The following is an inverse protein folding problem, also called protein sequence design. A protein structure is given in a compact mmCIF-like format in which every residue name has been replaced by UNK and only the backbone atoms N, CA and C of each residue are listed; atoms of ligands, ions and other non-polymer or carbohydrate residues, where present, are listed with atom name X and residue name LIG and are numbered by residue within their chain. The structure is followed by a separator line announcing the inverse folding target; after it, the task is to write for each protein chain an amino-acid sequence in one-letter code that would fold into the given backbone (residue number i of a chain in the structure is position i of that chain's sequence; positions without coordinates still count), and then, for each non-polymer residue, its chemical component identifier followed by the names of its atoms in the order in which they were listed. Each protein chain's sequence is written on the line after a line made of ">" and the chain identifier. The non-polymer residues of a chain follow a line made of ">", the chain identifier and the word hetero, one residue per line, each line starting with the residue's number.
data_IF_751611585329
#
_entry.id   IF_751611585329
#
_cell.length_a   1.000
_cell.length_b   1.000
_cell.length_c   1.000
_cell.angle_alpha   90.00
_cell.angle_beta   90.00
_cell.angle_gamma   90.00
#
_symmetry.space_group_name_H-M   'P 1'
#
loop_
_entity.id
_entity.type
_entity.pdbx_description
1 polymer ?
#
# COMPACT_ATOMS: atom_id res chain seq x y z
N UNK A 1 -4.02 -7.61 3.24
CA UNK A 1 -4.35 -6.66 3.66
C UNK A 1 -4.93 -5.41 2.47
N UNK A 2 -4.72 -3.97 2.90
CA UNK A 2 -5.23 -2.78 1.93
C UNK A 2 -4.95 -1.01 2.87
N UNK A 3 -4.05 -0.58 2.55
CA UNK A 3 -4.39 0.78 3.11
C UNK A 3 -5.34 1.68 3.67
N UNK A 4 -6.59 1.24 2.77
CA UNK A 4 -8.03 1.74 3.33
C UNK A 4 -8.66 0.72 4.43
N UNK A 5 -8.21 -0.29 4.62
CA UNK A 5 -9.12 -1.16 5.51
C UNK A 5 -8.69 -0.67 6.76
N UNK A 6 -9.88 -0.23 7.36
CA UNK A 6 -9.88 0.51 8.36
C UNK A 6 -8.96 1.34 8.86
N UNK A 7 -8.84 2.70 7.35
CA UNK A 7 -7.82 3.58 7.30
C UNK A 7 -6.75 3.00 7.74
N UNK A 8 -5.92 1.70 7.37
CA UNK A 8 -4.74 1.52 8.19
C UNK A 8 -4.75 0.65 8.87
N UNK A 9 -6.01 0.41 9.63
CA UNK A 9 -6.06 -0.25 10.90
C UNK A 9 -5.86 -1.67 10.95
N UNK A 10 -6.18 -2.29 9.63
CA UNK A 10 -6.12 -3.44 9.48
C UNK A 10 -4.28 -3.62 9.38
N UNK A 11 -3.46 -3.27 8.46
CA UNK A 11 -1.52 -3.21 8.94
C UNK A 11 -1.94 -3.55 9.95
N UNK A 12 -1.89 -2.14 10.60
CA UNK A 12 -1.86 -2.63 12.60
C UNK A 12 -1.95 -3.50 12.86
N UNK A 13 -2.99 -4.39 12.71
CA UNK A 13 -3.28 -5.89 13.24
C UNK A 13 -2.24 -6.62 12.68
N UNK A 14 -2.66 -7.14 11.47
CA UNK A 14 -1.39 -7.95 10.71
C UNK A 14 0.01 -7.88 11.21
N UNK A 15 0.36 -6.31 11.01
CA UNK A 15 1.94 -6.15 11.81
C UNK A 15 2.03 -6.80 12.80
N UNK A 16 1.48 -6.29 13.71
CA UNK A 16 1.46 -7.32 15.22
C UNK A 16 1.13 -8.74 15.02
N UNK A 17 0.67 -9.33 13.98
CA UNK A 17 0.29 -10.59 14.46
C UNK A 17 1.43 -11.08 13.93
N UNK A 18 2.10 -10.54 12.75
CA UNK A 18 3.27 -11.20 11.95
C UNK A 18 5.60 -10.85 12.56
N UNK A 19 5.21 -10.37 13.54
CA UNK A 19 6.77 -8.72 13.99
C UNK A 19 7.50 -10.02 13.75
N UNK A 20 7.43 -11.82 14.43
CA UNK A 20 8.27 -13.13 14.68
C UNK A 20 8.29 -13.95 13.94
N UNK A 21 7.92 -13.70 12.86
CA UNK A 21 7.27 -14.33 11.65
C UNK A 21 7.21 -14.31 10.12
N UNK A 22 8.03 -13.12 9.91
CA UNK A 22 7.50 -12.38 8.72
C UNK A 22 7.65 -13.23 7.31
N UNK A 23 8.80 -13.51 7.83
CA UNK A 23 9.59 -14.78 7.02
C UNK A 23 8.85 -15.84 6.66
N UNK A 24 7.88 -16.22 7.02
CA UNK A 24 6.81 -17.71 7.28
C UNK A 24 5.83 -17.46 6.25
N UNK A 25 5.46 -16.23 6.17
CA UNK A 25 3.99 -15.62 5.19
C UNK A 25 4.66 -14.75 3.52
N UNK A 26 3.58 -14.87 3.03
CA UNK A 26 3.70 -14.22 1.62
C UNK A 26 2.62 -12.57 2.07
N UNK A 27 3.63 -11.38 2.43
CA UNK A 27 2.42 -10.94 2.33
C UNK A 27 2.11 -9.57 1.54
N UNK A 28 1.38 -9.52 1.22
CA UNK A 28 0.48 -8.33 0.38
C UNK A 28 -0.49 -7.54 0.74
N UNK A 29 -0.28 -5.97 0.43
CA UNK A 29 -0.98 -5.16 0.55
C UNK A 29 -1.05 -4.07 -0.92
N UNK A 30 -2.27 -3.36 -0.99
CA UNK A 30 -2.40 -2.41 -1.97
C UNK A 30 -2.44 -1.13 -1.90
N UNK A 31 -2.30 0.14 -2.62
CA UNK A 31 -2.49 1.55 -2.48
C UNK A 31 -3.74 1.63 -3.78
N UNK A 32 -3.66 3.20 -3.78
CA UNK A 32 -4.63 3.70 -4.76
C UNK A 32 -5.66 4.45 -4.18
N UNK A 33 -6.27 3.88 -3.08
CA UNK A 33 -7.48 4.34 -2.34
C UNK A 33 -7.51 5.65 -1.76
N UNK A 34 -8.36 6.70 -1.65
CA UNK A 34 -8.22 8.04 -0.99
C UNK A 34 -7.80 7.58 0.69
N UNK A 35 -7.01 8.15 0.62
CA UNK A 35 -6.33 8.45 2.48
C UNK A 35 -6.40 9.74 2.95
N UNK A 36 -6.73 10.79 2.44
CA UNK A 36 -7.11 12.20 2.60
C UNK A 36 -7.56 12.84 1.68
N UNK A 37 -8.20 14.52 1.93
CA UNK A 37 -8.36 15.03 0.84
C UNK A 37 -7.91 15.92 0.15
N UNK A 38 -6.51 15.46 -0.14
CA UNK A 38 -5.25 16.48 -0.99
C UNK A 38 -5.59 16.06 -2.27
N UNK A 39 -5.07 16.26 -3.37
CA UNK A 39 -5.35 15.79 -4.46
C UNK A 39 -4.48 14.51 -5.20
N UNK A 40 -3.31 14.69 -4.31
CA UNK A 40 -2.15 13.74 -3.96
C UNK A 40 -2.24 12.31 -3.39
N UNK A 41 -3.76 12.06 -2.55
CA UNK A 41 -3.79 11.17 -1.49
C UNK A 41 -4.73 10.20 -2.08
N UNK A 42 -4.95 10.24 -3.17
CA UNK A 42 -5.49 9.19 -4.37
C UNK A 42 -4.97 8.92 -5.29
N UNK A 43 -5.02 7.68 -6.11
CA UNK A 43 -4.92 7.25 -7.53
C UNK A 43 -3.85 6.51 -7.71
N UNK A 44 -3.14 6.29 -8.82
CA UNK A 44 -1.96 5.37 -9.25
C UNK A 44 -1.10 5.95 -9.59
N UNK A 45 -1.02 7.30 -9.39
CA UNK A 45 0.34 8.13 -9.71
C UNK A 45 1.40 7.70 -8.57
N UNK A 46 2.83 7.76 -9.18
CA UNK A 46 4.04 8.02 -8.74
C UNK A 46 4.13 8.28 -6.79
N UNK A 47 3.25 9.48 -7.09
CA UNK A 47 3.47 10.14 -5.84
C UNK A 47 2.95 9.47 -4.77
N UNK A 48 1.62 9.30 -5.21
CA UNK A 48 0.56 8.36 -3.93
C UNK A 48 1.13 7.02 -3.95
N UNK A 49 1.08 6.10 -4.91
CA UNK A 49 1.36 5.14 -4.82
C UNK A 49 2.89 4.36 -3.63
N UNK A 50 3.82 5.48 -4.44
CA UNK A 50 5.17 5.34 -3.41
C UNK A 50 5.00 5.43 -1.80
N UNK A 51 4.24 6.80 -1.77
CA UNK A 51 4.13 7.47 -0.06
C UNK A 51 3.20 6.43 0.88
N UNK A 52 2.26 5.74 -0.15
CA UNK A 52 1.51 5.15 0.77
C UNK A 52 2.10 3.38 0.82
N UNK A 53 3.37 2.85 -0.05
CA UNK A 53 3.62 1.92 0.42
C UNK A 53 4.37 1.83 1.35
N UNK A 54 5.33 3.41 1.40
CA UNK A 54 6.12 3.45 2.92
C UNK A 54 5.48 3.73 4.18
N UNK A 55 4.08 4.50 4.00
CA UNK A 55 3.21 4.24 5.09
C UNK A 55 2.84 2.79 5.17
N UNK A 56 2.55 2.17 4.47
CA UNK A 56 1.36 0.83 4.65
C UNK A 56 2.89 0.14 5.68
N UNK A 57 4.12 -0.19 4.90
CA UNK A 57 5.27 -0.46 6.07
C UNK A 57 5.76 -0.39 6.64
N UNK A 58 5.76 1.20 7.28
CA UNK A 58 5.54 1.30 8.83
C UNK A 58 4.29 0.90 9.53
N UNK A 59 2.87 0.36 9.09
CA UNK A 59 1.96 0.22 9.94
C UNK A 59 2.23 -1.63 9.49
N UNK A 60 2.41 -1.65 8.72
CA UNK A 60 3.00 -3.69 8.72
C UNK A 60 4.40 -3.94 9.81
N UNK A 61 5.11 -2.85 10.24
CA UNK A 61 5.85 -3.38 10.97
C UNK A 61 7.35 -4.22 10.43
N UNK A 62 7.71 -3.71 9.07
CA UNK A 62 8.12 -4.85 8.20
C UNK A 62 8.97 -3.53 7.11
N UNK A 63 10.29 -3.95 6.38
CA UNK A 63 10.71 -3.26 5.59
C UNK A 63 10.04 -3.81 3.76
N UNK A 64 9.64 -4.61 4.22
CA UNK A 64 9.10 -5.18 2.72
C UNK A 64 7.53 -5.60 2.71
N UNK A 65 6.77 -6.19 1.49
CA UNK A 65 6.06 -6.72 1.26
C UNK A 65 6.00 -7.68 -0.22
N UNK A 66 5.96 -8.63 -0.10
CA UNK A 66 6.03 -10.02 -0.80
C UNK A 66 5.24 -9.22 -2.07
N UNK A 67 4.10 -9.17 -2.33
CA UNK A 67 3.41 -8.09 -3.20
C UNK A 67 2.60 -6.77 -2.78
N UNK A 68 3.27 -5.80 -3.79
CA UNK A 68 2.17 -4.52 -3.53
C UNK A 68 1.13 -4.29 -5.20
N UNK A 69 0.21 -4.45 -4.88
CA UNK A 69 -1.04 -3.98 -5.89
C UNK A 69 -1.57 -2.34 -6.05
N UNK A 70 -1.71 -2.26 -7.31
CA UNK A 70 -2.71 -1.01 -7.24
C UNK A 70 -4.14 -1.75 -6.76
N UNK A 71 -5.00 -1.35 -6.15
CA UNK A 71 -6.42 -1.85 -5.77
C UNK A 71 -7.07 -2.10 -6.83
N UNK A 72 -7.21 -0.75 -7.53
CA UNK A 72 -8.08 -0.87 -8.68
C UNK A 72 -7.45 0.18 -9.64
N UNK A 73 -8.12 -0.58 -11.18
CA UNK A 73 -7.26 0.44 -12.30
C UNK A 73 -7.63 2.00 -11.98
N UNK A 74 -6.65 2.68 -12.47
CA UNK A 74 -6.78 4.17 -12.46
C UNK A 74 -6.09 4.80 -13.86
N UNK A 75 -7.25 5.32 -14.45
CA UNK A 75 -7.51 6.04 -15.65
C UNK A 75 -7.33 7.12 -16.01
N UNK A 76 -6.85 8.01 -15.04
CA UNK A 76 -6.52 9.29 -15.09
C UNK A 76 -5.04 9.10 -14.92
N UNK A 77 -4.42 8.35 -14.50
CA UNK A 77 -2.69 7.86 -14.67
C UNK A 77 -2.30 7.33 -15.51
N UNK A 78 -1.79 7.39 -16.81
CA UNK A 78 -1.26 6.71 -17.50
C UNK A 78 -0.47 5.46 -16.94
N UNK A 79 -0.68 4.73 -17.82
CA UNK A 79 -0.48 3.26 -17.15
C UNK A 79 1.23 2.71 -17.46
N UNK A 80 1.71 3.42 -18.23
CA UNK A 80 3.58 3.44 -17.94
C UNK A 80 3.95 4.12 -16.77
N UNK A 81 3.23 5.30 -16.22
CA UNK A 81 3.98 5.69 -14.80
C UNK A 81 3.69 4.76 -13.72
N UNK A 82 2.34 4.30 -13.72
CA UNK A 82 1.98 3.17 -12.71
C UNK A 82 2.98 1.83 -13.05
N UNK A 83 2.87 1.99 -14.11
CA UNK A 83 4.12 0.26 -14.33
C UNK A 83 5.57 0.53 -14.11
N UNK A 84 5.98 1.77 -14.33
CA UNK A 84 7.06 2.39 -13.44
C UNK A 84 7.69 2.70 -12.17
N UNK A 85 6.35 2.76 -11.49
CA UNK A 85 6.55 2.77 -9.81
C UNK A 85 6.44 1.77 -8.95
N UNK A 86 6.32 0.73 -9.63
CA UNK A 86 5.83 -1.09 -9.31
C UNK A 86 7.33 -1.27 -9.83
#
# INVERSE_FOLDING_TARGET
>A
TANMYSTGGSELVVGKALKEKRDKVILATKGRAPMGDGPNDAGASRVHLMRELDRSLQRLDTDYVDIYYVHTPDYQTPIEETLRTL
#
